data_IF_100604650587
#
_entry.id   IF_100604650587
#
_cell.length_a   1.000
_cell.length_b   1.000
_cell.length_c   1.000
_cell.angle_alpha   90.00
_cell.angle_beta   90.00
_cell.angle_gamma   90.00
#
_symmetry.space_group_name_H-M   'P 1'
#
loop_
_entity.id
_entity.type
_entity.pdbx_description
1 polymer ?
#
# COMPACT_ATOMS: atom_id res chain seq x y z
N UNK A 1 -11.50 5.58 -0.78
CA UNK A 1 -12.11 4.59 -0.37
C UNK A 1 -12.84 4.81 0.79
N UNK A 2 -11.96 4.76 2.09
CA UNK A 2 -12.84 4.75 2.86
C UNK A 2 -13.72 6.14 3.77
N UNK A 3 -13.68 7.00 3.21
CA UNK A 3 -14.97 8.01 2.34
C UNK A 3 -16.58 7.47 1.88
N UNK A 4 -16.14 6.03 1.13
CA UNK A 4 -17.55 5.90 0.93
C UNK A 4 -18.16 4.78 1.83
N UNK A 5 -18.27 4.98 2.92
CA UNK A 5 -19.28 4.25 4.29
C UNK A 5 -18.81 3.84 5.10
N UNK A 6 -19.51 2.81 5.53
CA UNK A 6 -19.19 2.09 7.24
C UNK A 6 -18.34 0.95 6.34
N UNK A 7 -18.65 0.14 5.33
CA UNK A 7 -17.99 -1.04 4.62
C UNK A 7 -17.24 -0.92 4.35
N UNK A 8 -16.10 0.54 4.00
CA UNK A 8 -15.17 0.74 3.84
C UNK A 8 -14.20 1.45 5.24
N UNK A 9 -14.87 2.01 5.78
CA UNK A 9 -14.32 2.46 7.26
C UNK A 9 -14.04 1.29 8.01
N UNK A 10 -14.69 -0.02 8.27
CA UNK A 10 -14.34 -1.19 8.72
C UNK A 10 -12.96 -1.85 8.10
N UNK A 11 -12.05 -1.35 6.82
CA UNK A 11 -11.00 -1.87 6.49
C UNK A 11 -9.61 -1.14 7.00
N UNK A 12 -9.80 -0.21 7.71
CA UNK A 12 -9.13 1.03 8.26
C UNK A 12 -8.01 0.46 8.98
N UNK A 13 -9.07 -0.28 10.16
CA UNK A 13 -8.27 -1.35 11.14
C UNK A 13 -8.40 -2.95 11.10
N UNK A 14 -8.77 -3.74 9.88
CA UNK A 14 -9.16 -4.87 10.18
C UNK A 14 -8.34 -5.66 10.92
N UNK A 15 -8.83 -6.70 11.53
CA UNK A 15 -8.19 -7.27 12.46
C UNK A 15 -7.32 -8.65 11.30
N UNK A 16 -7.72 -8.82 10.50
CA UNK A 16 -6.70 -10.10 9.67
C UNK A 16 -5.57 -9.23 9.50
N UNK A 17 -5.03 -7.83 9.21
CA UNK A 17 -3.98 -7.15 8.96
C UNK A 17 -3.42 -6.43 9.75
N UNK A 18 -4.45 -6.22 10.56
CA UNK A 18 -3.48 -4.15 11.50
C UNK A 18 -2.45 -4.67 11.86
N UNK A 19 -2.66 -5.64 13.10
CA UNK A 19 -1.30 -6.19 13.57
C UNK A 19 -0.08 -6.29 12.92
N UNK A 20 0.03 -7.12 11.51
CA UNK A 20 1.01 -7.49 11.02
C UNK A 20 1.45 -6.53 10.28
N UNK A 21 1.12 -5.54 9.81
CA UNK A 21 1.24 -4.50 9.52
C UNK A 21 1.50 -3.14 10.57
N UNK A 22 1.43 -3.13 11.52
CA UNK A 22 2.06 -2.35 12.65
C UNK A 22 3.23 -3.02 13.04
N UNK A 23 3.36 -4.61 12.48
CA UNK A 23 5.13 -5.27 12.93
C UNK A 23 6.34 -4.80 11.70
N UNK A 24 5.31 -4.70 10.67
CA UNK A 24 6.38 -4.66 9.90
C UNK A 24 6.58 -3.12 9.15
N UNK A 25 5.45 -2.22 9.27
CA UNK A 25 6.21 -0.76 9.34
C UNK A 25 7.03 -0.41 10.34
N UNK A 26 7.02 -1.13 12.00
CA UNK A 26 7.53 -0.93 13.11
C UNK A 26 7.63 0.24 13.63
N UNK A 27 8.85 0.67 14.56
CA UNK A 27 8.58 1.89 15.02
C UNK A 27 7.90 2.05 16.60
N UNK A 28 7.30 0.55 16.60
CA UNK A 28 6.92 0.31 18.43
C UNK A 28 7.91 1.13 19.34
N UNK A 29 7.28 1.11 20.16
CA UNK A 29 8.33 2.06 21.45
C UNK A 29 9.30 3.09 20.95
N UNK A 30 8.95 3.76 20.11
CA UNK A 30 10.10 4.95 19.35
C UNK A 30 9.52 6.24 19.30
N UNK A 31 10.45 7.52 19.01
CA UNK A 31 9.90 8.49 18.66
C UNK A 31 9.00 8.33 17.16
N UNK A 32 8.70 7.22 16.35
CA UNK A 32 8.06 6.89 14.94
C UNK A 32 6.30 6.80 15.46
N UNK A 33 6.16 6.42 16.45
CA UNK A 33 4.72 6.53 17.16
C UNK A 33 3.78 7.56 17.46
N UNK A 34 5.02 8.55 17.58
CA UNK A 34 4.20 9.79 18.33
C UNK A 34 2.81 10.47 17.97
N UNK A 35 2.97 10.15 17.08
CA UNK A 35 1.34 10.72 15.89
C UNK A 35 0.80 9.45 15.90
N UNK A 36 0.94 8.43 16.37
CA UNK A 36 0.51 7.11 15.83
C UNK A 36 1.00 6.09 15.68
N UNK A 37 0.02 4.82 15.65
CA UNK A 37 0.76 3.24 15.12
C UNK A 37 1.45 3.31 13.67
N UNK A 38 0.25 4.03 12.55
CA UNK A 38 0.41 3.71 11.17
C UNK A 38 -0.57 5.40 10.66
N UNK A 39 -0.06 5.22 9.34
CA UNK A 39 -0.84 6.27 8.34
C UNK A 39 -0.98 5.33 7.46
N UNK A 40 -2.47 6.13 7.12
CA UNK A 40 -2.99 5.40 5.25
C UNK A 40 -2.44 6.40 4.39
N UNK A 41 -1.66 6.38 3.63
CA UNK A 41 -1.66 7.64 2.70
C UNK A 41 -2.08 7.71 1.37
N UNK A 42 -2.26 6.48 1.07
CA UNK A 42 -3.74 6.06 -0.23
C UNK A 42 -4.31 4.99 0.16
N UNK A 43 -5.50 4.92 -0.29
CA UNK A 43 -6.61 4.26 -0.69
C UNK A 43 -7.77 4.54 -1.63
N UNK A 44 -7.44 3.99 -2.51
CA UNK A 44 -8.65 3.70 -3.88
C UNK A 44 -8.46 2.57 -4.52
N UNK A 45 -10.01 2.08 -5.50
CA UNK A 45 -10.24 1.22 -5.99
C UNK A 45 -9.36 1.02 -7.32
N UNK A 46 -9.30 -0.19 -7.51
CA UNK A 46 -8.07 -0.30 -8.85
C UNK A 46 -9.38 -1.54 -9.98
N UNK A 47 -10.09 -0.75 -10.82
CA UNK A 47 -11.10 -1.78 -11.31
C UNK A 47 -10.20 -1.61 -12.88
N UNK A 48 -9.70 -3.02 -13.23
CA UNK A 48 -8.88 -3.51 -14.73
C UNK A 48 -10.06 -4.09 -15.31
N UNK A 49 -9.58 -3.56 -16.52
CA UNK A 49 -10.58 -4.02 -18.25
C UNK A 49 -9.63 -4.71 -18.98
N UNK A 50 -10.09 -5.66 -20.00
CA UNK A 50 -9.34 -6.53 -20.97
C UNK A 50 -8.48 -5.43 -21.15
N UNK A 51 -7.26 -5.65 -21.66
CA UNK A 51 -5.98 -5.24 -21.98
C UNK A 51 -5.17 -3.90 -21.37
N UNK A 52 -5.65 -4.32 -20.15
CA UNK A 52 -5.45 -3.57 -18.89
C UNK A 52 -3.92 -4.24 -18.19
N UNK A 53 -3.07 -3.57 -18.30
CA UNK A 53 -1.37 -3.46 -17.32
C UNK A 53 -0.72 -2.51 -16.34
N UNK A 54 0.04 -2.94 -15.39
CA UNK A 54 0.75 -2.39 -14.81
C UNK A 54 1.95 -2.56 -14.45
N UNK A 55 3.41 -1.99 -15.19
CA UNK A 55 4.54 -2.60 -15.38
C UNK A 55 5.14 -2.56 -14.07
N UNK A 56 6.14 -3.03 -14.70
CA UNK A 56 7.41 -3.42 -13.46
C UNK A 56 7.42 -1.51 -12.59
N UNK A 57 7.42 -1.97 -11.34
CA UNK A 57 8.22 -0.80 -10.16
C UNK A 57 8.17 -1.00 -8.78
N UNK A 58 8.93 -0.33 -8.42
CA UNK A 58 9.43 -0.22 -7.01
C UNK A 58 10.93 -1.78 -7.24
N UNK A 59 11.16 -2.17 -6.22
CA UNK A 59 12.31 -2.67 -5.55
C UNK A 59 13.09 -2.30 -4.68
N UNK A 60 14.27 -3.06 -4.13
CA UNK A 60 14.98 -2.59 -3.13
C UNK A 60 16.32 -1.45 -3.73
N UNK A 61 16.52 -1.79 -4.88
CA UNK A 61 17.66 -0.55 -5.87
C UNK A 61 17.06 0.35 -6.08
N UNK A 62 15.60 1.03 -5.92
CA UNK A 62 15.41 1.90 -6.17
C UNK A 62 15.16 2.76 -4.95
N UNK A 63 14.98 2.42 -4.14
CA UNK A 63 15.36 2.63 -2.31
C UNK A 63 14.79 4.08 -1.93
N UNK A 64 14.00 4.16 -2.50
CA UNK A 64 13.18 5.66 -2.37
C UNK A 64 12.33 5.98 -0.93
N UNK A 65 12.67 6.87 -0.24
CA UNK A 65 12.25 7.35 1.42
C UNK A 65 10.80 6.85 1.71
N UNK A 66 10.25 6.55 0.93
CA UNK A 66 8.47 6.43 1.02
C UNK A 66 8.80 4.96 0.40
N UNK A 67 9.13 4.30 0.23
CA UNK A 67 9.07 2.68 0.24
C UNK A 67 10.13 1.95 0.49
N UNK A 68 10.61 2.14 1.58
CA UNK A 68 11.71 1.41 2.44
C UNK A 68 11.81 0.03 2.49
N UNK A 69 12.47 -0.92 2.65
CA UNK A 69 12.56 -2.15 3.37
C UNK A 69 13.59 -1.73 4.26
N UNK A 70 13.82 -2.06 5.99
CA UNK A 70 14.99 -2.08 6.75
C UNK A 70 14.17 -3.49 8.09
N UNK A 71 15.24 -4.12 7.71
CA UNK A 71 15.22 -4.82 9.09
C UNK A 71 17.02 -4.80 9.88
N UNK A 72 16.64 -4.49 11.16
CA UNK A 72 17.78 -4.25 12.09
C UNK A 72 17.44 -4.42 13.66
N UNK A 73 18.73 -5.28 13.83
CA UNK A 73 18.55 -5.30 15.60
C UNK A 73 17.07 -6.05 15.65
N UNK A 74 16.44 -6.98 15.09
CA UNK A 74 14.99 -7.84 14.92
C UNK A 74 13.94 -7.19 15.32
N UNK A 75 14.09 -5.47 14.55
CA UNK A 75 13.15 -4.74 13.78
C UNK A 75 12.96 -4.52 12.45
N UNK A 76 11.66 -4.33 12.51
CA UNK A 76 11.47 -4.27 10.98
C UNK A 76 10.76 -2.33 10.61
N UNK A 77 11.35 -1.65 9.66
CA UNK A 77 11.18 -0.59 9.36
C UNK A 77 10.88 -0.51 7.92
N UNK A 78 9.68 -0.41 7.54
CA UNK A 78 8.81 -0.73 6.46
C UNK A 78 8.42 0.65 6.43
N UNK A 79 8.57 1.47 4.85
CA UNK A 79 8.36 2.98 4.66
C UNK A 79 6.57 2.80 4.38
N UNK A 80 6.33 1.19 3.39
CA UNK A 80 5.11 1.62 3.56
C UNK A 80 4.90 0.04 2.91
N UNK A 81 3.60 -0.31 3.81
CA UNK A 81 3.36 -1.55 3.63
C UNK A 81 1.72 -1.46 2.60
N UNK A 82 1.65 -2.27 1.57
CA UNK A 82 0.35 -2.23 0.27
C UNK A 82 -0.25 -3.61 1.38
N UNK A 83 -1.91 -3.32 1.34
CA UNK A 83 -2.74 -4.27 1.32
C UNK A 83 -4.01 -4.11 0.23
N UNK A 84 -3.81 -5.34 -0.36
CA UNK A 84 -4.53 -5.38 -1.83
C UNK A 84 -5.60 -6.27 -1.42
N UNK A 85 -6.84 -5.85 -1.61
CA UNK A 85 -7.99 -6.91 -1.21
C UNK A 85 -8.69 -7.32 -2.69
N UNK A 86 -8.60 -8.05 -2.74
CA UNK A 86 -9.70 -8.50 -4.01
C UNK A 86 -11.19 -8.41 -3.93
N UNK A 87 -12.03 -8.09 -4.43
CA UNK A 87 -13.44 -7.71 -4.81
C UNK A 87 -14.03 -8.76 -5.50
N UNK A 88 -13.28 -9.44 -6.42
CA UNK A 88 -13.81 -10.39 -7.71
C UNK A 88 -12.87 -11.12 -7.17
N UNK A 89 -12.60 -12.74 -8.14
CA UNK A 89 -11.79 -13.93 -8.01
C UNK A 89 -11.02 -13.18 -9.00
N UNK A 90 -9.49 -13.77 -8.80
CA UNK A 90 -8.27 -13.14 -9.83
C UNK A 90 -7.74 -14.05 -10.19
N UNK A 91 -7.85 -14.85 -11.43
CA UNK A 91 -7.42 -16.22 -11.81
C UNK A 91 -6.09 -15.87 -12.81
N UNK A 92 -5.92 -16.95 -13.61
CA UNK A 92 -4.95 -17.15 -14.56
C UNK A 92 -5.85 -15.93 -15.37
N UNK A 93 -4.96 -14.86 -16.23
CA UNK A 93 -5.50 -13.89 -17.13
C UNK A 93 -6.50 -12.90 -16.89
N UNK A 94 -7.01 -12.68 -15.89
CA UNK A 94 -7.54 -11.64 -14.83
C UNK A 94 -6.98 -10.56 -14.59
N UNK A 95 -5.16 -10.24 -15.32
CA UNK A 95 -4.61 -9.55 -14.84
C UNK A 95 -3.97 -9.43 -13.60
N UNK A 96 -3.72 -10.49 -12.69
CA UNK A 96 -3.12 -10.65 -11.57
C UNK A 96 -2.73 -9.67 -11.12
N UNK A 97 -2.20 -9.44 -9.80
CA UNK A 97 -0.88 -9.08 -9.29
C UNK A 97 0.42 -9.72 -9.71
N UNK A 98 1.48 -9.58 -10.19
CA UNK A 98 3.01 -10.25 -10.33
C UNK A 98 3.59 -9.79 -8.81
N UNK A 99 4.41 -10.24 -8.08
CA UNK A 99 5.83 -9.73 -8.01
C UNK A 99 7.16 -10.36 -7.92
N UNK A 100 7.81 -10.12 -7.50
CA UNK A 100 9.51 -10.86 -7.83
C UNK A 100 9.72 -10.70 -6.41
N UNK A 101 9.72 -12.05 -5.81
CA UNK A 101 10.16 -12.10 -4.33
C UNK A 101 11.68 -11.59 -3.77
N UNK A 102 11.71 -11.58 -2.59
CA UNK A 102 12.62 -11.27 -2.50
C UNK A 102 13.39 -9.63 -3.29
N UNK A 103 13.39 -9.67 -4.00
CA UNK A 103 13.44 -7.95 -4.57
C UNK A 103 13.33 -6.77 -3.86
N UNK A 104 12.68 -6.67 -3.06
CA UNK A 104 12.74 -5.51 -1.68
C UNK A 104 14.43 -5.85 -0.94
N UNK A 105 15.33 -6.83 -1.27
CA UNK A 105 16.75 -6.59 -0.64
C UNK A 105 17.68 -6.46 -2.10
N UNK A 106 16.95 -5.69 -2.92
CA UNK A 106 18.07 -6.37 -4.30
C UNK A 106 19.27 -5.09 -4.29
N UNK A 107 20.32 -4.77 -4.73
CA UNK A 107 20.74 -3.98 -4.68
C UNK A 107 21.60 -3.45 -5.73
N UNK A 108 21.01 -4.30 -6.89
CA UNK A 108 20.83 -3.69 -8.48
C UNK A 108 19.28 -3.84 -8.82
N UNK A 109 19.31 -3.25 -10.16
CA UNK A 109 18.09 -2.95 -11.08
C UNK A 109 17.61 -4.09 -11.45
N UNK A 110 16.42 -5.07 -11.81
CA UNK A 110 15.79 -6.15 -12.42
C UNK A 110 16.17 -5.95 -13.79
N UNK A 111 16.91 -7.24 -14.48
CA UNK A 111 17.30 -6.97 -15.70
C UNK A 111 16.26 -6.45 -17.11
N UNK A 112 14.77 -6.96 -16.56
CA UNK A 112 13.60 -6.53 -17.51
C UNK A 112 13.01 -5.17 -16.92
N UNK A 113 13.30 -4.34 -16.01
CA UNK A 113 12.99 -3.24 -15.65
C UNK A 113 12.98 -2.35 -16.93
N UNK A 114 14.08 -2.13 -18.22
CA UNK A 114 14.07 -1.60 -19.07
C UNK A 114 12.74 -1.85 -20.24
N UNK A 115 12.46 -2.80 -20.61
CA UNK A 115 11.14 -3.08 -21.33
C UNK A 115 9.86 -2.72 -20.43
N UNK A 116 9.94 -3.81 -19.21
CA UNK A 116 8.76 -3.65 -19.09
C UNK A 116 8.44 -2.98 -17.57
N UNK A 117 9.11 -2.15 -17.57
CA UNK A 117 9.11 -0.84 -16.35
C UNK A 117 7.56 0.21 -16.25
N UNK A 118 7.28 0.59 -15.48
CA UNK A 118 6.10 1.77 -15.48
C UNK A 118 6.30 2.70 -16.27
N UNK A 119 5.46 3.21 -17.09
CA UNK A 119 5.51 4.22 -18.29
C UNK A 119 6.38 4.27 -19.68
N UNK A 120 6.44 2.32 -20.04
CA UNK A 120 6.64 2.15 -21.70
C UNK A 120 5.78 1.43 -22.01
N UNK A 121 6.15 1.34 -23.22
CA UNK A 121 5.10 1.08 -24.45
C UNK A 121 4.68 -0.46 -24.39
N UNK A 122 4.98 -1.19 -23.65
CA UNK A 122 4.66 -2.60 -23.05
C UNK A 122 5.10 -2.49 -21.03
N UNK A 123 3.72 -2.32 -20.78
CA UNK A 123 3.34 -1.95 -19.27
C UNK A 123 2.81 -3.14 -18.55
N UNK A 124 3.35 -4.44 -18.52
CA UNK A 124 2.99 -5.66 -18.20
C UNK A 124 3.97 -6.08 -17.58
N UNK A 125 3.59 -7.40 -16.43
CA UNK A 125 5.13 -8.14 -16.22
C UNK A 125 4.90 -9.78 -16.62
N UNK A 126 3.70 -9.91 -18.01
CA UNK A 126 4.00 -10.64 -18.55
C UNK A 126 5.77 -11.50 -18.96
N UNK A 127 6.07 -12.67 -18.60
CA UNK A 127 7.14 -12.97 -19.17
C UNK A 127 8.66 -12.13 -18.53
N UNK A 128 8.42 -11.56 -17.01
CA UNK A 128 9.20 -11.26 -16.26
C UNK A 128 10.22 -11.84 -15.26
N UNK A 129 11.09 -12.25 -15.82
CA UNK A 129 12.29 -13.14 -15.05
C UNK A 129 11.81 -12.64 -13.80
N UNK A 130 11.82 -14.46 -13.08
CA UNK A 130 11.70 -14.71 -11.65
C UNK A 130 10.14 -13.76 -10.75
N UNK A 131 9.21 -13.25 -11.55
CA UNK A 131 8.01 -12.49 -11.27
C UNK A 131 7.14 -13.95 -11.13
N UNK A 132 6.40 -13.99 -10.04
CA UNK A 132 5.25 -15.04 -9.98
C UNK A 132 3.92 -13.99 -9.81
N UNK A 133 2.89 -15.17 -10.02
CA UNK A 133 1.19 -14.67 -10.22
C UNK A 133 0.96 -15.04 -8.60
N UNK A 134 -0.05 -13.86 -8.24
CA UNK A 134 -0.74 -13.91 -6.85
C UNK A 134 -2.04 -14.05 -7.45
N UNK A 135 -2.74 -15.34 -7.60
CA UNK A 135 -4.01 -16.00 -7.30
C UNK A 135 -4.64 -15.70 -6.36
N UNK A 136 -6.00 -14.82 -6.19
CA UNK A 136 -6.62 -14.46 -5.09
C UNK A 136 -8.34 -15.15 -5.20
N UNK A 137 -8.86 -15.55 -4.19
CA UNK A 137 -10.18 -15.26 -4.45
C UNK A 137 -11.22 -14.44 -3.99
N UNK A 138 -12.22 -13.95 -3.99
CA UNK A 138 -12.87 -12.72 -3.61
C UNK A 138 -12.86 -12.97 -2.10
N UNK A 139 -12.34 -11.88 -1.62
CA UNK A 139 -11.93 -11.28 0.04
C UNK A 139 -10.38 -11.77 0.60
N UNK A 140 -9.98 -12.42 -0.21
CA UNK A 140 -8.69 -12.41 0.08
C UNK A 140 -7.62 -11.28 0.11
N UNK A 141 -6.57 -11.27 0.84
CA UNK A 141 -5.99 -10.15 0.84
C UNK A 141 -4.18 -10.52 0.65
N UNK A 142 -3.51 -9.59 -0.47
CA UNK A 142 -2.38 -9.51 -0.42
C UNK A 142 -1.56 -8.48 0.42
N UNK A 143 -0.55 -8.77 1.01
CA UNK A 143 -0.12 -7.74 2.26
C UNK A 143 1.35 -8.57 1.78
N UNK A 144 1.79 -6.80 0.97
CA UNK A 144 3.82 -6.51 0.81
C UNK A 144 4.21 -5.43 1.33
N UNK A 145 5.72 -5.38 1.32
CA UNK A 145 6.46 -4.06 1.08
C UNK A 145 6.73 -3.28 0.05
N UNK A 146 6.25 -2.02 -0.05
CA UNK A 146 6.36 -1.92 -1.40
C UNK A 146 7.64 -1.62 -1.98
N UNK A 147 8.71 -1.79 -1.53
CA UNK A 147 9.73 -2.40 -1.77
C UNK A 147 9.95 -3.21 -2.70
N UNK A 148 9.12 -4.12 -2.82
CA UNK A 148 9.46 -5.14 -3.64
C UNK A 148 8.92 -5.05 -5.10
N UNK A 149 9.74 -5.69 -6.05
CA UNK A 149 9.33 -5.85 -6.95
C UNK A 149 8.30 -6.21 -7.65
N UNK A 150 7.04 -5.10 -8.42
CA UNK A 150 6.08 -5.58 -8.62
C UNK A 150 4.87 -5.15 -9.69
N UNK A 151 4.29 -5.19 -10.13
CA UNK A 151 2.98 -4.83 -11.48
C UNK A 151 2.39 -5.78 -11.67
N UNK A 152 1.54 -5.62 -12.69
CA UNK A 152 0.39 -6.99 -13.11
C UNK A 152 0.85 -7.66 -14.30
N UNK A 153 0.11 -8.68 -14.36
CA UNK A 153 -0.09 -9.38 -15.40
C UNK A 153 -1.20 -8.60 -16.33
N UNK A 154 -1.06 -8.57 -17.75
CA UNK A 154 -2.19 -7.85 -18.53
C UNK A 154 -3.35 -9.21 -18.17
N UNK A 155 -4.99 -8.22 -18.17
CA UNK A 155 -6.10 -8.98 -18.59
C UNK A 155 -6.21 -9.18 -19.21
N UNK A 156 -6.61 -10.73 -20.03
CA UNK A 156 -6.98 -10.79 -21.19
C UNK A 156 -8.34 -11.32 -20.89
N UNK A 157 -8.81 -11.68 -19.91
CA UNK A 157 -9.91 -12.43 -19.41
C UNK A 157 -11.47 -11.21 -20.18
N UNK A 158 -12.63 -11.51 -20.09
CA UNK A 158 -13.74 -10.36 -20.13
C UNK A 158 -14.33 -9.71 -19.04
N UNK A 159 -14.71 -8.58 -18.78
CA UNK A 159 -15.24 -8.30 -17.67
C UNK A 159 -13.85 -7.33 -16.88
N UNK A 160 -14.47 -6.81 -15.84
CA UNK A 160 -13.29 -6.32 -14.66
C UNK A 160 -12.87 -7.14 -13.69
N UNK A 161 -11.32 -7.13 -13.49
CA UNK A 161 -11.09 -7.08 -12.58
C UNK A 161 -11.02 -6.04 -11.05
N UNK A 162 -11.39 -6.41 -9.79
CA UNK A 162 -12.30 -5.14 -9.16
C UNK A 162 -10.99 -5.31 -7.53
N UNK A 163 -9.86 -4.57 -6.89
CA UNK A 163 -9.51 -4.11 -5.67
C UNK A 163 -9.25 -3.33 -5.01
N UNK A 164 -9.12 -3.31 -3.49
CA UNK A 164 -9.00 -2.08 -3.08
C UNK A 164 -7.57 -2.01 -2.64
N UNK A 165 -7.00 -1.27 -2.75
CA UNK A 165 -5.95 -0.54 -1.95
C UNK A 165 -5.35 0.27 -1.15
N UNK A 166 -5.04 -0.21 0.20
CA UNK A 166 -4.32 0.48 1.32
C UNK A 166 -3.07 0.60 1.64
N UNK A 167 -2.05 1.83 1.10
CA UNK A 167 -1.21 2.08 1.81
C UNK A 167 -1.05 2.64 2.85
N UNK A 168 -0.46 1.47 3.89
CA UNK A 168 0.17 2.01 5.26
C UNK A 168 1.43 2.45 5.51
N UNK A 169 2.06 3.46 6.17
CA UNK A 169 3.47 3.78 6.28
C UNK A 169 3.30 4.64 7.95
N UNK A 170 4.74 4.80 8.17
CA UNK A 170 4.38 5.69 9.43
C UNK A 170 3.90 6.88 9.81
N UNK A 171 3.09 7.20 10.83
CA UNK A 171 2.56 7.99 11.28
C UNK A 171 2.46 9.34 11.09
N UNK A 172 3.74 9.61 11.35
CA UNK A 172 4.61 11.18 10.21
C UNK A 172 4.42 11.39 8.91
N UNK A 173 3.97 10.28 7.99
CA UNK A 173 3.47 10.44 6.73
C UNK A 173 2.70 11.50 6.50
N UNK A 174 3.03 11.85 4.98
CA UNK A 174 1.12 13.11 4.35
C UNK A 174 0.68 11.60 3.15
N UNK A 175 -0.82 12.41 2.95
CA UNK A 175 -1.11 12.68 1.55
C UNK A 175 -0.47 12.66 0.41
N UNK A 176 -0.35 11.59 -0.34
CA UNK A 176 0.05 11.43 -1.51
C UNK A 176 -0.09 12.70 -2.92
N UNK A 177 -1.42 13.31 -2.57
CA UNK A 177 -2.17 13.91 -2.94
C UNK A 177 -2.90 14.99 -2.15
N UNK A 178 -1.82 15.65 -1.07
CA UNK A 178 -2.87 16.33 -0.55
C UNK A 178 -4.18 16.68 0.10
N UNK A 179 -5.04 15.43 -0.14
CA UNK A 179 -6.07 15.08 0.38
C UNK A 179 -6.39 15.22 1.94
N UNK A 180 -7.81 15.95 2.40
CA UNK A 180 -7.81 15.76 4.00
C UNK A 180 -9.01 15.30 3.84
N UNK A 181 -9.13 14.61 5.27
CA UNK A 181 -10.24 13.50 5.84
C UNK A 181 -11.34 14.57 6.13
N UNK A 182 -12.29 14.28 5.63
CA UNK A 182 -13.34 15.29 5.47
C UNK A 182 -14.14 14.98 7.33
N UNK A 183 -14.94 16.42 7.49
CA UNK A 183 -15.30 16.26 8.59
C UNK A 183 -16.41 15.05 9.12
N UNK A 184 -17.52 15.03 8.10
CA UNK A 184 -18.32 13.84 8.11
C UNK A 184 -17.41 12.78 8.37
N UNK A 185 -16.18 12.07 8.14
CA UNK A 185 -15.80 10.88 8.30
C UNK A 185 -15.28 11.40 9.10
N UNK A 186 -14.24 12.11 9.60
CA UNK A 186 -13.74 12.00 11.33
C UNK A 186 -14.86 12.21 12.46
N UNK A 187 -16.10 12.40 12.26
CA UNK A 187 -17.10 12.11 13.07
C UNK A 187 -17.73 10.46 13.39
N UNK A 188 -17.16 9.87 12.38
CA UNK A 188 -18.18 8.24 12.18
C UNK A 188 -17.16 7.48 12.52
N UNK A 189 -15.48 7.85 12.63
CA UNK A 189 -14.53 7.09 12.92
C UNK A 189 -14.56 6.88 14.33
N UNK A 190 -13.90 6.13 14.53
CA UNK A 190 -13.88 5.58 15.95
C UNK A 190 -12.03 6.49 16.50
N UNK A 191 -11.83 6.60 17.80
CA UNK A 191 -10.25 7.11 17.28
C UNK A 191 -10.17 6.95 17.42
N UNK A 192 -9.31 5.42 17.31
CA UNK A 192 -8.37 4.48 16.88
C UNK A 192 -7.83 4.70 15.65
N UNK A 193 -9.38 4.68 14.54
CA UNK A 193 -9.45 4.80 13.06
C UNK A 193 -9.05 6.18 12.61
N UNK A 194 -9.61 7.35 13.38
CA UNK A 194 -9.21 8.37 12.94
C UNK A 194 -7.47 8.82 12.94
N UNK A 195 -6.90 8.16 14.18
CA UNK A 195 -5.60 8.10 14.00
C UNK A 195 -4.61 7.31 12.99
N UNK A 196 -5.46 6.46 12.56
CA UNK A 196 -4.88 6.32 11.04
C UNK A 196 -5.05 6.98 10.21
N UNK A 197 -6.21 7.62 9.97
CA UNK A 197 -6.19 8.31 8.52
C UNK A 197 -5.88 10.20 8.84
N UNK A 198 -5.81 10.92 10.35
CA UNK A 198 -5.16 11.46 10.44
C UNK A 198 -4.56 11.55 11.64
N UNK A 199 -3.27 11.07 11.65
CA UNK A 199 -2.88 10.77 12.72
C UNK A 199 -1.94 12.54 13.52
N UNK A 200 -1.77 13.28 12.62
CA UNK A 200 -1.12 14.65 12.69
C UNK A 200 -2.47 15.52 12.42
N UNK A 201 -2.83 15.83 13.30
CA UNK A 201 -3.89 17.09 13.24
C UNK A 201 -3.45 18.69 12.73
N UNK A 202 -3.97 19.11 11.70
CA UNK A 202 -3.57 20.54 11.18
C UNK A 202 -3.43 21.47 12.51
N UNK A 203 -1.81 21.62 12.65
CA UNK A 203 -1.66 22.98 13.33
C UNK A 203 -2.12 23.99 12.96
N UNK A 204 -3.34 24.84 13.57
CA UNK A 204 -3.92 25.73 12.75
C UNK A 204 -3.55 27.00 14.22
N UNK A 205 -2.86 28.37 13.77
CA UNK A 205 -2.67 29.48 13.75
C UNK A 205 -4.09 29.73 15.42
N UNK A 206 -3.19 30.23 16.51
CA UNK A 206 -4.15 30.30 17.47
C UNK A 206 -4.12 28.79 18.44
N UNK A 207 -3.76 28.15 17.80
CA UNK A 207 -4.11 26.53 18.99
C UNK A 207 -2.71 25.77 20.22
N UNK A 208 -3.08 26.01 20.92
CA UNK A 208 -1.98 25.19 22.53
C UNK A 208 -1.00 24.71 21.67
N UNK A 209 0.34 25.08 21.93
CA UNK A 209 1.22 24.07 21.61
C UNK A 209 1.87 22.89 22.43
N UNK A 210 1.69 23.40 23.46
CA UNK A 210 1.79 22.16 24.82
C UNK A 210 1.71 21.20 24.76
N UNK A 211 0.90 20.29 23.44
CA UNK A 211 0.59 19.07 23.68
C UNK A 211 1.57 18.47 22.91
N UNK A 212 3.05 19.54 21.80
CA UNK A 212 3.84 19.09 21.13
C UNK A 212 5.00 19.08 21.91
N UNK A 213 5.21 19.06 22.70
CA UNK A 213 6.53 19.64 23.57
C UNK A 213 7.20 18.32 24.47
#
# INVERSE_FOLDING_TARGET
>A
MYEGGEAFERLIDHPSWIEKVKYFVGGAETFDYNHGPLFIDECFANIRGPGEAIGLHSGGHDGTKRTQFRYYNGRFHCGQINILMALTDIGAGDGNTMVVPASHKAHFRHPDEGKHGMHRDVASVDHVEGAINVYMDAGDVLLFVDALCHGSAERISPGERRIIVFRYGPSWGNFRFGYQVSDELAARLTPERLQVVRPNPPLLPGLDRSRYA
#
